data_IF_173216881991
#
_entry.id   IF_173216881991
#
_cell.length_a   1.000
_cell.length_b   1.000
_cell.length_c   1.000
_cell.angle_alpha   90.00
_cell.angle_beta   90.00
_cell.angle_gamma   90.00
#
_symmetry.space_group_name_H-M   'P 1'
#
loop_
_entity.id
_entity.type
_entity.pdbx_description
1 polymer ?
#
# COMPACT_ATOMS: atom_id res chain seq x y z
N UNK A 1 -22.73 31.72 -2.38
CA UNK A 1 -21.47 30.31 -2.65
C UNK A 1 -20.13 30.98 -1.97
N UNK A 2 -20.34 30.52 -0.91
CA UNK A 2 -18.44 30.24 -0.78
C UNK A 2 -17.39 30.29 -0.78
N UNK A 3 -16.31 30.76 -1.33
CA UNK A 3 -15.46 30.44 -2.26
C UNK A 3 -14.81 29.38 -1.53
N UNK A 4 -14.71 27.95 -2.20
CA UNK A 4 -13.67 27.14 -1.40
C UNK A 4 -12.11 28.01 -1.18
N UNK A 5 -11.55 28.07 -0.16
CA UNK A 5 -10.32 28.30 0.37
C UNK A 5 -9.27 27.66 -0.48
N UNK A 6 -8.55 28.05 -1.12
CA UNK A 6 -7.33 27.03 -1.76
C UNK A 6 -6.31 27.33 -0.97
N UNK A 7 -5.29 25.96 0.06
CA UNK A 7 -4.01 26.54 0.20
C UNK A 7 -2.97 26.01 -0.62
N UNK A 8 -2.11 27.26 -0.92
CA UNK A 8 -0.92 26.44 -1.89
C UNK A 8 -0.09 25.62 -1.19
N UNK A 9 0.06 24.70 -1.90
CA UNK A 9 1.19 23.93 -1.53
C UNK A 9 2.52 24.50 -0.98
N UNK A 10 3.32 23.75 -0.22
CA UNK A 10 4.56 24.62 0.34
C UNK A 10 5.44 24.24 -0.35
N UNK A 11 6.34 25.23 -0.74
CA UNK A 11 7.66 24.53 -1.39
C UNK A 11 8.57 23.62 -1.11
N UNK A 12 8.85 23.51 -0.10
CA UNK A 12 9.75 22.69 0.13
C UNK A 12 9.14 21.24 0.08
N UNK A 13 7.89 20.92 -0.06
CA UNK A 13 6.75 20.01 -0.25
C UNK A 13 6.83 19.34 -1.49
N UNK A 14 6.84 20.09 -2.22
CA UNK A 14 6.26 19.92 -4.16
C UNK A 14 8.17 19.74 -4.50
N UNK A 15 9.26 20.53 -3.80
CA UNK A 15 10.65 20.31 -4.35
C UNK A 15 11.13 18.32 -4.07
N UNK A 16 10.67 18.00 -2.71
CA UNK A 16 10.93 16.82 -2.54
C UNK A 16 9.82 15.71 -2.45
N UNK A 17 9.08 15.92 -3.08
CA UNK A 17 8.03 15.01 -3.50
C UNK A 17 8.50 13.94 -4.31
N UNK A 18 8.15 12.30 -4.39
CA UNK A 18 8.62 11.55 -5.39
C UNK A 18 7.88 12.03 -6.82
N UNK A 19 6.61 12.13 -6.70
CA UNK A 19 5.65 12.45 -7.71
C UNK A 19 5.29 13.86 -7.70
N UNK A 20 6.08 14.65 -8.45
CA UNK A 20 5.42 16.20 -9.07
C UNK A 20 4.13 16.09 -9.84
N UNK A 21 3.58 17.30 -10.05
CA UNK A 21 2.57 17.75 -10.52
C UNK A 21 2.06 16.85 -12.20
N UNK A 22 3.30 17.09 -12.97
CA UNK A 22 3.52 16.44 -13.79
C UNK A 22 3.83 14.95 -14.28
N UNK A 23 4.72 14.33 -13.24
CA UNK A 23 4.46 12.95 -13.03
C UNK A 23 2.85 12.34 -13.05
N UNK A 24 1.69 13.58 -11.99
CA UNK A 24 0.91 12.77 -11.67
C UNK A 24 -0.44 13.07 -12.87
N UNK A 25 -0.06 13.71 -13.34
CA UNK A 25 -0.85 13.87 -14.46
C UNK A 25 -0.57 12.78 -15.43
N UNK A 26 0.77 12.94 -15.67
CA UNK A 26 0.97 11.39 -16.83
C UNK A 26 0.60 10.28 -16.07
N UNK A 27 0.73 9.85 -15.13
CA UNK A 27 0.31 8.58 -13.81
C UNK A 27 -1.50 8.37 -14.15
N UNK A 28 -1.81 9.70 -14.11
CA UNK A 28 -3.12 9.82 -14.20
C UNK A 28 -4.06 9.34 -15.26
N UNK A 29 -2.95 9.67 -16.79
CA UNK A 29 -3.91 9.71 -18.08
C UNK A 29 -3.33 8.10 -18.15
N UNK A 30 -2.48 7.72 -17.81
CA UNK A 30 -1.81 6.17 -17.95
C UNK A 30 -2.75 5.16 -17.56
N UNK A 31 -3.27 5.49 -16.09
CA UNK A 31 -4.53 4.89 -15.49
C UNK A 31 -6.04 4.84 -16.23
N UNK A 32 -6.30 5.90 -17.26
CA UNK A 32 -7.05 6.02 -17.84
C UNK A 32 -7.52 5.31 -19.09
N UNK A 33 -6.81 5.46 -19.77
CA UNK A 33 -6.07 5.26 -21.20
C UNK A 33 -5.79 3.83 -21.57
N UNK A 34 -4.93 3.33 -20.48
CA UNK A 34 -4.69 2.16 -20.26
C UNK A 34 -4.31 0.95 -19.33
N UNK A 35 -5.26 1.19 -18.59
CA UNK A 35 -5.83 0.43 -17.19
C UNK A 35 -4.88 -0.85 -16.82
N UNK A 36 -4.97 -1.77 -17.71
CA UNK A 36 -4.83 -2.91 -17.34
C UNK A 36 -3.00 -2.96 -17.03
N UNK A 37 -2.61 -1.95 -18.40
CA UNK A 37 -1.17 -1.99 -18.27
C UNK A 37 -0.43 -1.79 -17.03
N UNK A 38 -1.08 0.13 -16.76
CA UNK A 38 -0.73 1.05 -15.47
C UNK A 38 -1.19 -0.05 -14.01
N UNK A 39 -2.07 -0.84 -13.98
CA UNK A 39 -2.17 -1.68 -12.69
C UNK A 39 -1.15 -2.58 -12.56
N UNK A 40 -1.11 -3.70 -13.87
CA UNK A 40 -0.01 -4.80 -13.87
C UNK A 40 1.31 -3.63 -12.96
N UNK A 41 1.64 -2.88 -13.86
CA UNK A 41 3.15 -2.43 -13.43
C UNK A 41 3.26 -1.61 -12.06
N UNK A 42 1.57 -1.36 -11.46
CA UNK A 42 1.96 -0.61 -10.17
C UNK A 42 2.08 -1.80 -8.91
N UNK A 43 1.07 -3.03 -9.73
CA UNK A 43 1.58 -4.12 -8.86
C UNK A 43 2.78 -4.80 -8.98
N UNK A 44 3.39 -5.08 -9.82
CA UNK A 44 4.73 -5.56 -9.97
C UNK A 44 5.44 -4.53 -9.14
N UNK A 45 5.34 -3.42 -9.11
CA UNK A 45 6.26 -2.31 -8.59
C UNK A 45 6.33 -2.39 -6.67
N UNK A 46 4.78 -2.99 -6.39
CA UNK A 46 4.76 -2.54 -4.93
C UNK A 46 4.81 -3.75 -4.10
N UNK A 47 3.99 -4.59 -5.01
CA UNK A 47 3.84 -5.56 -4.27
C UNK A 47 4.56 -7.43 -4.94
N UNK A 48 5.04 -8.33 -3.84
CA UNK A 48 5.56 -9.34 -4.26
C UNK A 48 4.51 -10.79 -4.11
N UNK A 49 4.69 -11.34 -5.43
CA UNK A 49 3.25 -12.05 -5.73
C UNK A 49 4.17 -13.87 -5.30
N UNK A 50 3.59 -14.65 -4.93
CA UNK A 50 3.51 -15.88 -4.91
C UNK A 50 3.23 -16.84 -6.51
N UNK A 51 1.87 -16.37 -6.91
CA UNK A 51 1.82 -16.50 -8.28
C UNK A 51 1.39 -15.29 -9.17
N UNK A 52 1.67 -15.06 -10.44
CA UNK A 52 0.75 -13.84 -10.87
C UNK A 52 -0.17 -14.16 -11.82
N UNK A 53 -0.82 -12.83 -11.96
CA UNK A 53 -2.04 -13.01 -12.31
C UNK A 53 -2.41 -13.51 -14.37
N UNK A 54 -3.55 -13.97 -14.19
CA UNK A 54 -3.90 -14.43 -15.72
C UNK A 54 -5.01 -13.06 -16.24
N UNK A 55 -5.66 -12.41 -15.54
CA UNK A 55 -6.00 -10.73 -16.27
C UNK A 55 -5.69 -9.67 -15.23
N UNK A 56 -5.91 -8.72 -15.29
CA UNK A 56 -5.52 -7.60 -14.44
C UNK A 56 -6.94 -7.32 -13.87
N UNK A 57 -8.29 -6.74 -14.88
CA UNK A 57 -9.29 -6.96 -14.01
C UNK A 57 -10.85 -7.55 -15.29
N UNK A 58 -11.47 -7.92 -14.52
CA UNK A 58 -13.13 -8.40 -14.75
C UNK A 58 -14.07 -7.78 -14.63
N UNK A 59 -14.75 -7.27 -14.83
CA UNK A 59 -15.43 -6.10 -14.19
C UNK A 59 -17.09 -6.56 -15.12
N UNK A 60 -18.18 -6.83 -14.55
CA UNK A 60 -20.28 -6.24 -14.95
C UNK A 60 -20.20 -5.77 -14.44
N UNK A 61 -20.76 -4.22 -14.70
CA UNK A 61 -21.75 -3.95 -14.18
C UNK A 61 -23.20 -4.23 -13.92
N UNK A 62 -23.77 -5.04 -14.94
CA UNK A 62 -24.94 -5.86 -15.02
C UNK A 62 -25.14 -6.76 -13.89
N UNK A 63 -23.81 -7.18 -13.31
CA UNK A 63 -24.35 -7.97 -12.18
C UNK A 63 -23.63 -7.56 -10.80
N UNK A 64 -22.74 -6.35 -10.98
CA UNK A 64 -22.14 -6.27 -9.93
C UNK A 64 -21.05 -6.45 -9.55
N UNK A 65 -20.17 -7.46 -10.30
CA UNK A 65 -18.87 -8.24 -10.06
C UNK A 65 -17.88 -7.29 -10.61
N UNK A 66 -16.70 -7.15 -9.79
CA UNK A 66 -15.86 -6.83 -10.09
C UNK A 66 -14.56 -7.48 -9.34
N UNK A 67 -13.95 -7.92 -10.02
CA UNK A 67 -12.41 -9.21 -9.46
C UNK A 67 -10.83 -8.27 -10.04
N UNK A 68 -10.26 -8.50 -9.28
CA UNK A 68 -8.89 -7.43 -9.81
C UNK A 68 -7.83 -9.15 -9.65
N UNK A 69 -7.08 -9.02 -10.61
CA UNK A 69 -5.46 -9.93 -10.14
C UNK A 69 -5.95 -11.46 -10.47
N UNK A 70 -7.06 -11.44 -11.82
CA UNK A 70 -7.57 -13.49 -11.24
C UNK A 70 -6.41 -14.20 -11.22
N UNK A 71 -6.44 -15.22 -10.58
CA UNK A 71 -5.50 -15.97 -10.41
C UNK A 71 -3.85 -15.69 -9.50
N UNK A 72 -4.10 -14.60 -9.25
CA UNK A 72 -2.61 -14.04 -8.34
C UNK A 72 -3.27 -14.22 -7.12
N UNK A 73 -2.16 -15.09 -6.83
CA UNK A 73 -1.43 -15.07 -5.25
C UNK A 73 -0.25 -13.99 -4.39
N UNK A 74 -0.91 -14.31 -3.43
CA UNK A 74 -0.01 -13.52 -2.54
C UNK A 74 -0.03 -13.24 -0.99
N UNK A 75 0.76 -13.11 -0.31
CA UNK A 75 0.66 -13.30 1.41
C UNK A 75 0.73 -12.04 1.69
N UNK A 76 -0.23 -10.97 2.01
CA UNK A 76 -0.43 -9.73 3.00
C UNK A 76 0.74 -9.25 3.94
N UNK A 77 0.84 -10.95 5.01
CA UNK A 77 1.46 -10.54 5.97
C UNK A 77 3.01 -10.30 5.76
N UNK A 78 3.46 -11.28 4.54
CA UNK A 78 5.00 -10.96 3.98
C UNK A 78 5.33 -9.97 3.17
N UNK A 79 3.78 -8.88 2.13
CA UNK A 79 3.51 -7.79 1.90
C UNK A 79 4.32 -6.74 2.80
N UNK A 80 3.82 -7.01 4.20
CA UNK A 80 3.27 -6.17 4.89
C UNK A 80 4.80 -6.01 6.02
N UNK A 81 5.23 -7.40 5.84
CA UNK A 81 5.73 -7.57 7.38
C UNK A 81 7.18 -7.90 7.18
N UNK A 82 7.16 -9.21 6.22
CA UNK A 82 8.47 -10.03 6.35
C UNK A 82 9.46 -9.44 4.97
N UNK A 83 9.01 -9.01 4.31
CA UNK A 83 9.57 -8.45 3.70
C UNK A 83 10.35 -7.50 3.97
N UNK A 84 10.18 -6.55 5.25
CA UNK A 84 11.08 -5.65 5.70
C UNK A 84 11.92 -5.86 6.24
N UNK A 85 12.21 -7.28 6.74
CA UNK A 85 12.95 -7.57 7.86
C UNK A 85 14.63 -7.99 7.36
N UNK A 86 14.82 -7.41 5.97
CA UNK A 86 15.89 -7.74 5.26
C UNK A 86 16.48 -6.52 5.91
N UNK A 87 15.62 -5.03 5.43
CA UNK A 87 16.85 -4.32 5.74
C UNK A 87 16.25 -3.01 6.48
N UNK A 88 15.06 -3.08 7.13
CA UNK A 88 14.11 -2.21 8.34
C UNK A 88 13.41 -2.72 9.27
N UNK A 89 14.47 -4.06 9.60
CA UNK A 89 14.25 -5.35 11.16
C UNK A 89 13.87 -4.14 12.23
N UNK A 90 14.53 -3.52 12.65
CA UNK A 90 14.62 -2.60 13.62
C UNK A 90 13.73 -1.21 13.08
N UNK A 91 13.52 -0.78 12.37
CA UNK A 91 12.61 -0.06 12.17
C UNK A 91 11.16 0.04 12.95
N UNK A 92 10.60 1.04 13.35
CA UNK A 92 9.41 1.09 13.91
C UNK A 92 8.65 1.24 12.90
N UNK A 93 7.67 0.04 12.91
CA UNK A 93 6.53 -0.22 12.05
C UNK A 93 4.84 0.06 12.47
N UNK A 94 4.84 0.37 13.71
CA UNK A 94 4.13 0.90 14.65
C UNK A 94 4.00 1.38 15.56
N UNK A 95 3.33 2.78 15.69
CA UNK A 95 3.29 3.79 17.28
C UNK A 95 2.17 3.52 17.33
N UNK A 96 2.01 2.99 18.65
CA UNK A 96 0.32 3.16 19.35
C UNK A 96 0.81 3.59 20.34
N UNK A 97 -0.39 4.73 20.91
CA UNK A 97 -0.98 5.59 21.31
C UNK A 97 -2.22 5.63 22.41
N UNK A 98 -1.90 5.09 23.75
CA UNK A 98 -3.06 5.30 24.66
C UNK A 98 -3.97 6.58 25.20
N UNK A 99 -4.61 6.36 25.62
CA UNK A 99 -5.75 7.21 26.14
C UNK A 99 -4.76 8.34 27.03
N UNK A 100 -3.88 8.03 27.84
CA UNK A 100 -2.94 8.70 28.47
C UNK A 100 -1.89 9.04 27.60
N UNK A 101 -1.01 9.97 27.52
CA UNK A 101 -0.08 10.48 26.71
C UNK A 101 1.37 10.22 27.38
N UNK A 102 1.13 9.29 28.51
CA UNK A 102 2.42 8.43 29.06
C UNK A 102 2.40 7.12 28.74
N UNK A 103 1.13 6.90 28.07
CA UNK A 103 0.78 5.18 27.95
C UNK A 103 1.20 5.34 25.91
N UNK A 104 2.52 4.81 25.76
CA UNK A 104 2.49 4.98 24.16
C UNK A 104 3.97 3.35 24.16
N UNK A 105 3.72 2.54 23.08
CA UNK A 105 4.50 1.74 22.83
C UNK A 105 4.73 1.88 21.02
N UNK A 106 6.60 1.99 20.89
CA UNK A 106 6.32 1.56 19.61
C UNK A 106 7.67 0.00 19.53
N UNK A 107 6.57 -0.37 18.01
CA UNK A 107 6.50 -1.79 17.82
C UNK A 107 7.55 -1.65 16.27
N UNK A 108 8.92 -2.20 16.78
CA UNK A 108 9.53 -2.73 15.46
C UNK A 108 9.09 -3.68 14.54
N UNK A 109 9.51 -3.99 13.32
CA UNK A 109 8.70 -5.17 12.28
C UNK A 109 9.99 -6.07 12.58
N UNK A 110 10.85 -6.53 13.40
CA UNK A 110 11.09 -7.81 14.12
C UNK A 110 10.13 -8.21 14.88
N UNK A 111 9.72 -7.01 16.17
CA UNK A 111 9.16 -7.61 16.86
C UNK A 111 7.30 -7.85 16.80
N UNK A 112 6.92 -7.24 15.58
CA UNK A 112 5.87 -7.29 14.88
C UNK A 112 5.55 -8.69 14.14
N UNK A 113 6.34 -9.23 13.48
CA UNK A 113 6.58 -9.96 12.91
C UNK A 113 6.83 -11.37 14.23
N UNK A 114 7.64 -10.87 15.13
CA UNK A 114 7.13 -12.27 15.90
C UNK A 114 6.02 -12.32 16.36
N UNK A 115 5.39 -11.17 16.90
CA UNK A 115 4.00 -11.82 17.42
C UNK A 115 2.79 -11.78 16.68
N UNK A 116 3.32 -11.64 15.41
CA UNK A 116 2.24 -12.23 14.23
C UNK A 116 2.73 -13.91 13.88
N UNK A 117 3.77 -14.27 14.34
CA UNK A 117 4.24 -15.30 14.07
C UNK A 117 3.55 -16.20 15.26
N UNK A 118 3.76 -15.70 16.43
CA UNK A 118 2.82 -16.53 17.58
C UNK A 118 1.24 -16.58 17.92
N UNK A 119 0.94 -15.55 17.50
CA UNK A 119 -0.98 -15.53 17.08
C UNK A 119 -0.77 -16.83 15.79
N UNK A 120 -0.18 -16.90 15.08
CA UNK A 120 -0.49 -17.54 13.66
C UNK A 120 -0.23 -19.35 14.20
N UNK A 121 0.72 -19.47 14.96
CA UNK A 121 1.18 -20.64 15.99
C UNK A 121 -0.66 -21.23 16.39
N UNK A 122 -0.66 -19.98 17.15
CA UNK A 122 -1.98 -20.01 18.31
C UNK A 122 -3.51 -20.31 17.08
N UNK A 123 -3.64 -20.24 16.16
CA UNK A 123 -4.69 -20.24 15.30
C UNK A 123 -4.52 -21.41 14.09
N UNK A 124 -3.68 -22.42 14.37
CA UNK A 124 -3.07 -23.24 13.60
C UNK A 124 -3.78 -25.14 14.05
#
# INVERSE_FOLDING_TARGET
MSAHKIYPVRDNNSNTALINKDNYLEMYEASISEPDKFWAEQAEKFLTWDANWSAICSENFLTGDAKWFLDGKLNVSTNCIDRHLTHDREKIAIIWEGDSPEDSKHISYEELYSEVCKLGNLLR
#
